data_IF_303473743143
#
_entry.id   IF_303473743143
#
_cell.length_a   1.000
_cell.length_b   1.000
_cell.length_c   1.000
_cell.angle_alpha   90.00
_cell.angle_beta   90.00
_cell.angle_gamma   90.00
#
_symmetry.space_group_name_H-M   'P 1'
#
loop_
_entity.id
_entity.type
_entity.pdbx_description
1 polymer ?
#
# COMPACT_ATOMS: atom_id res chain seq x y z
N UNK A 1 5.24 -6.79 12.49
CA UNK A 1 4.78 -7.14 10.95
C UNK A 1 4.14 -5.92 10.28
N UNK A 2 4.68 -5.79 8.70
CA UNK A 2 3.76 -4.83 8.25
C UNK A 2 2.77 -5.68 7.35
N UNK A 3 1.64 -5.23 7.21
CA UNK A 3 0.67 -5.42 5.95
C UNK A 3 1.30 -5.02 4.99
N UNK A 4 1.22 -5.46 3.87
CA UNK A 4 2.13 -5.01 2.19
C UNK A 4 1.05 -5.70 1.29
N UNK A 5 0.36 -4.75 0.44
CA UNK A 5 -0.55 -5.47 -0.84
C UNK A 5 0.78 -4.75 -1.87
N UNK A 6 0.38 -5.52 -2.81
CA UNK A 6 1.47 -5.93 -3.51
C UNK A 6 0.30 -6.71 -5.12
N UNK A 7 0.86 -5.37 -6.38
CA UNK A 7 0.40 -5.96 -7.47
C UNK A 7 1.36 -5.83 -8.48
N UNK A 8 1.98 -7.48 -9.32
CA UNK A 8 3.07 -7.56 -10.16
C UNK A 8 2.50 -7.13 -11.60
N UNK A 9 3.56 -6.44 -12.38
CA UNK A 9 2.81 -5.99 -13.63
C UNK A 9 2.84 -6.77 -14.19
N UNK A 10 1.44 -6.24 -15.17
CA UNK A 10 0.89 -7.85 -16.12
C UNK A 10 1.18 -7.89 -17.46
N UNK A 11 2.15 -6.31 -17.64
CA UNK A 11 2.74 -6.14 -19.23
C UNK A 11 4.25 -6.10 -19.17
N UNK A 12 4.96 -5.86 -19.50
CA UNK A 12 6.64 -5.55 -19.18
C UNK A 12 6.86 -4.73 -18.07
N UNK A 13 7.59 -5.60 -17.54
CA UNK A 13 8.21 -4.82 -16.34
C UNK A 13 9.06 -4.13 -16.33
N UNK A 14 8.73 -2.62 -16.11
CA UNK A 14 9.72 -1.35 -15.42
C UNK A 14 10.40 -1.69 -14.32
N UNK A 15 11.56 -1.03 -14.70
CA UNK A 15 12.91 -0.71 -13.66
C UNK A 15 12.49 -0.46 -12.83
N UNK A 16 11.83 0.83 -12.83
CA UNK A 16 11.58 1.57 -11.31
C UNK A 16 10.06 0.98 -10.65
N UNK A 17 9.93 0.71 -9.65
CA UNK A 17 8.71 0.31 -8.77
C UNK A 17 7.20 1.37 -8.21
N UNK A 18 7.10 1.30 -7.94
CA UNK A 18 5.62 2.27 -7.14
C UNK A 18 5.43 2.05 -5.94
N UNK A 19 5.46 3.03 -4.81
CA UNK A 19 5.24 2.95 -3.38
C UNK A 19 4.16 3.62 -3.06
N UNK A 20 3.05 3.11 -2.97
CA UNK A 20 1.98 4.00 -2.52
C UNK A 20 2.01 4.19 -0.94
N UNK A 21 1.68 4.76 -0.23
CA UNK A 21 1.63 5.50 1.00
C UNK A 21 0.48 6.22 1.29
N UNK A 22 -0.33 5.52 1.82
CA UNK A 22 -2.23 6.15 2.31
C UNK A 22 -1.67 7.69 3.26
N UNK A 23 -3.06 7.96 3.42
CA UNK A 23 -2.82 9.42 4.27
C UNK A 23 -3.49 9.17 5.88
N UNK A 24 -3.47 9.74 6.53
CA UNK A 24 -4.17 10.12 7.69
C UNK A 24 -5.73 8.96 7.88
N UNK A 25 -5.87 8.12 8.83
CA UNK A 25 -7.20 7.36 9.08
C UNK A 25 -7.27 6.69 7.25
N UNK A 26 -6.24 5.99 6.85
CA UNK A 26 -6.49 4.89 6.29
C UNK A 26 -5.63 3.83 6.53
N UNK A 27 -5.36 2.92 5.37
CA UNK A 27 -4.88 1.97 5.14
C UNK A 27 -4.30 1.81 3.48
N UNK A 28 -3.53 0.66 3.54
CA UNK A 28 -2.77 0.24 2.11
C UNK A 28 -4.38 0.09 1.33
N UNK A 29 -5.57 -0.88 1.70
CA UNK A 29 -6.80 -0.73 0.93
C UNK A 29 -7.50 0.76 0.13
N UNK A 30 -7.20 1.70 0.57
CA UNK A 30 -7.34 2.65 0.01
C UNK A 30 -6.88 2.91 -1.78
N UNK A 31 -6.05 1.95 -1.78
CA UNK A 31 -5.23 2.34 -3.07
C UNK A 31 -5.99 1.04 -4.23
N UNK A 32 -5.99 0.01 -3.00
CA UNK A 32 -6.15 -1.49 -3.56
C UNK A 32 -7.69 -1.83 -4.89
N UNK A 33 -8.44 -0.75 -4.81
CA UNK A 33 -9.72 -1.08 -5.86
C UNK A 33 -9.56 -0.84 -7.55
N UNK A 34 -8.52 0.00 -7.31
CA UNK A 34 -8.13 1.23 -8.61
C UNK A 34 -7.10 1.66 -8.81
N UNK A 35 -6.19 1.81 -8.35
CA UNK A 35 -4.39 2.38 -8.50
C UNK A 35 -3.58 1.35 -8.26
N UNK A 36 -3.79 0.61 -7.49
CA UNK A 36 -2.71 -0.54 -8.01
C UNK A 36 -3.24 -1.72 -8.67
N UNK A 37 -4.65 -1.96 -9.58
CA UNK A 37 -4.16 -2.97 -10.50
C UNK A 37 -4.10 -1.74 -11.73
N UNK A 38 -4.74 -0.38 -11.82
CA UNK A 38 -4.29 0.30 -12.97
C UNK A 38 -2.75 0.55 -13.15
N UNK A 39 -1.87 0.55 -12.55
CA UNK A 39 -0.53 0.70 -12.68
C UNK A 39 0.49 -0.51 -12.88
N UNK A 40 -0.11 -1.97 -12.16
CA UNK A 40 0.42 -2.83 -12.51
C UNK A 40 -0.21 -3.52 -14.09
N UNK A 41 -0.96 -3.30 -14.64
CA UNK A 41 -1.68 -2.83 -16.23
C UNK A 41 -0.62 -2.30 -16.61
N UNK A 42 -0.31 -1.18 -16.14
CA UNK A 42 1.09 -0.33 -17.14
C UNK A 42 2.75 -0.88 -16.80
N UNK A 43 2.76 -2.19 -16.73
CA UNK A 43 4.11 -2.54 -16.18
C UNK A 43 5.08 -2.06 -15.13
N UNK A 44 3.98 -1.27 -13.80
CA UNK A 44 4.91 -1.16 -13.17
C UNK A 44 4.50 -2.28 -11.68
N UNK A 45 5.66 -2.82 -11.10
CA UNK A 45 5.36 -2.97 -9.73
C UNK A 45 4.84 -2.33 -9.02
N UNK A 46 4.10 -2.43 -8.01
CA UNK A 46 3.08 -1.88 -7.06
C UNK A 46 3.06 -2.69 -5.57
N UNK A 47 3.71 -1.20 -4.52
CA UNK A 47 3.89 -1.93 -3.01
C UNK A 47 2.91 -0.94 -2.27
N UNK A 48 1.94 -1.23 -1.84
CA UNK A 48 1.10 -0.60 -0.71
C UNK A 48 1.05 -1.07 0.39
N UNK A 49 1.93 -0.40 1.66
CA UNK A 49 2.21 -0.92 2.85
C UNK A 49 1.15 -0.41 3.56
N UNK A 50 0.68 -1.08 4.63
CA UNK A 50 -0.19 -0.33 5.71
C UNK A 50 1.13 0.07 6.74
N UNK A 51 0.72 1.65 6.91
CA UNK A 51 1.91 2.20 8.19
C UNK A 51 1.60 1.85 9.31
N UNK A 52 2.50 1.39 10.62
CA UNK A 52 2.45 1.07 11.63
C UNK A 52 1.05 1.48 12.38
N UNK A 53 0.26 0.58 12.84
CA UNK A 53 -1.22 1.31 13.64
C UNK A 53 -2.10 0.96 12.70
N UNK A 54 -2.09 0.99 11.27
CA UNK A 54 -2.81 0.95 10.42
C UNK A 54 -3.27 0.03 9.69
N UNK A 55 -4.87 -0.19 9.29
CA UNK A 55 -4.52 -1.83 8.30
C UNK A 55 -4.17 -3.15 9.51
N UNK A 56 -3.62 -4.25 8.86
CA UNK A 56 -3.57 -5.38 9.80
C UNK A 56 -2.34 -5.15 10.08
N UNK A 57 -1.38 -4.14 9.93
CA UNK A 57 -0.01 -3.66 10.40
C UNK A 57 -0.03 -3.82 11.69
N UNK A 58 0.74 -4.33 12.78
CA UNK A 58 0.92 -4.03 14.17
C UNK A 58 1.50 -2.75 14.66
N UNK A 59 0.85 -2.74 15.83
CA UNK A 59 1.42 -1.21 16.61
C UNK A 59 0.26 0.05 16.75
N UNK A 60 -0.60 -1.23 16.50
CA UNK A 60 -2.28 -0.52 17.20
C UNK A 60 -2.27 -0.08 18.63
N UNK A 61 -1.71 -0.52 19.15
CA UNK A 61 -1.42 -0.73 20.42
C UNK A 61 -0.68 0.59 21.13
N UNK A 62 0.79 1.36 20.37
CA UNK A 62 0.97 2.42 20.30
C UNK A 62 0.84 3.70 20.21
N UNK A 63 -0.22 4.00 19.43
CA UNK A 63 -1.31 4.60 18.72
C UNK A 63 -1.77 5.62 19.59
N UNK A 64 -1.04 7.13 20.27
CA UNK A 64 -1.73 7.96 20.74
C UNK A 64 -2.44 8.91 20.52
N UNK A 65 -3.79 8.52 20.56
CA UNK A 65 -5.01 9.26 20.33
C UNK A 65 -4.80 10.40 21.17
N UNK A 66 -4.31 11.60 20.39
CA UNK A 66 -5.06 12.85 21.79
C UNK A 66 -6.20 13.42 20.94
N UNK A 67 -7.29 12.93 21.77
CA UNK A 67 -8.60 13.95 21.84
C UNK A 67 -8.18 15.44 22.29
#
# INVERSE_FOLDING_TARGET
MLELLVHEPTQKAKNTPLLFIHGAWHGAWCWEEHFLPYFAERGYAVYAPSLRGHGQSSGQERLRWSS
#
